data_IF_167561761658
#
_entry.id   IF_167561761658
#
_cell.length_a   1.000
_cell.length_b   1.000
_cell.length_c   1.000
_cell.angle_alpha   90.00
_cell.angle_beta   90.00
_cell.angle_gamma   90.00
#
_symmetry.space_group_name_H-M   'P 1'
#
loop_
_entity.id
_entity.type
_entity.pdbx_description
1 polymer ?
#
# COMPACT_ATOMS: atom_id res chain seq x y z
N UNK A 1 5.83 -14.82 -15.77
CA UNK A 1 5.14 -13.34 -14.94
C UNK A 1 6.12 -12.70 -14.30
N UNK A 2 5.45 -11.60 -14.03
CA UNK A 2 6.64 -10.45 -14.38
C UNK A 2 7.82 -10.65 -13.30
N UNK A 3 7.43 -11.45 -12.20
CA UNK A 3 8.49 -12.06 -11.46
C UNK A 3 9.48 -12.78 -12.09
N UNK A 4 9.37 -13.95 -12.51
CA UNK A 4 9.98 -14.59 -13.45
C UNK A 4 10.35 -14.07 -14.59
N UNK A 5 10.40 -12.50 -15.34
CA UNK A 5 10.86 -11.91 -15.91
C UNK A 5 11.75 -11.27 -15.72
N UNK A 6 12.29 -11.44 -14.25
CA UNK A 6 13.16 -10.58 -13.50
C UNK A 6 12.86 -8.79 -13.46
N UNK A 7 11.29 -8.22 -13.74
CA UNK A 7 11.19 -6.98 -13.64
C UNK A 7 10.26 -6.44 -12.77
N UNK A 8 10.15 -7.57 -11.72
CA UNK A 8 9.59 -7.37 -10.42
C UNK A 8 10.23 -7.88 -9.24
N UNK A 9 10.53 -7.71 -8.10
CA UNK A 9 11.06 -8.61 -6.93
C UNK A 9 9.88 -8.29 -5.64
N UNK A 10 9.71 -9.80 -5.09
CA UNK A 10 8.97 -10.27 -4.51
C UNK A 10 9.11 -9.34 -2.83
N UNK A 11 10.84 -9.97 -2.77
CA UNK A 11 10.94 -9.50 -1.40
C UNK A 11 11.98 -8.22 -0.95
N UNK A 12 12.22 -7.48 -2.16
CA UNK A 12 12.86 -6.14 -2.03
C UNK A 12 11.86 -5.00 -1.53
N UNK A 13 12.02 -3.95 -1.17
CA UNK A 13 11.10 -2.82 -0.89
C UNK A 13 10.91 -1.99 -2.04
N UNK A 14 9.49 -1.63 -1.62
CA UNK A 14 8.99 -1.67 -3.41
C UNK A 14 9.55 0.78 -3.69
N UNK A 15 10.26 0.83 -3.13
CA UNK A 15 11.12 2.06 -3.47
C UNK A 15 10.60 3.34 -3.42
N UNK A 16 9.43 3.25 -3.33
CA UNK A 16 8.43 4.27 -3.54
C UNK A 16 8.21 5.49 -1.81
N UNK A 17 8.76 6.91 -2.01
CA UNK A 17 8.61 7.57 -1.04
C UNK A 17 7.33 7.70 -0.32
N UNK A 18 7.46 7.67 1.00
CA UNK A 18 5.90 7.81 1.25
C UNK A 18 5.63 9.20 1.61
N UNK A 19 4.48 9.71 2.16
CA UNK A 19 3.77 11.16 2.33
C UNK A 19 2.75 10.64 3.41
N UNK A 20 2.51 11.97 4.52
CA UNK A 20 4.30 12.92 4.49
C UNK A 20 5.34 11.86 5.07
N UNK A 21 6.53 12.96 4.56
CA UNK A 21 8.23 12.57 4.39
C UNK A 21 8.62 12.14 6.01
N UNK A 22 8.63 11.09 6.57
CA UNK A 22 9.00 10.64 7.90
C UNK A 22 10.55 12.19 8.23
N UNK A 23 9.96 12.25 9.44
CA UNK A 23 11.08 13.61 10.23
C UNK A 23 12.34 13.57 10.00
N UNK A 24 12.44 12.24 10.75
CA UNK A 24 13.83 11.65 10.64
C UNK A 24 14.34 10.81 9.53
N UNK A 25 13.99 10.84 8.34
CA UNK A 25 14.16 9.90 6.56
C UNK A 25 14.30 8.60 7.05
N UNK A 26 14.22 7.96 8.47
CA UNK A 26 13.91 6.81 8.16
C UNK A 26 12.53 6.22 8.42
N UNK A 27 11.75 6.14 7.42
CA UNK A 27 10.41 5.60 7.18
C UNK A 27 10.24 3.95 7.48
N UNK A 28 9.74 3.79 8.40
CA UNK A 28 9.58 2.25 8.65
C UNK A 28 8.37 1.65 7.62
N UNK A 29 7.57 2.32 6.78
CA UNK A 29 6.90 1.90 5.32
C UNK A 29 7.38 1.59 4.77
N UNK A 30 9.43 2.28 4.49
CA UNK A 30 10.11 1.58 3.57
C UNK A 30 10.32 0.44 3.39
N UNK A 31 10.41 -0.59 4.36
CA UNK A 31 10.63 -1.55 4.56
C UNK A 31 9.14 -3.03 4.12
N UNK A 32 8.17 -2.12 3.44
CA UNK A 32 7.33 -2.66 2.80
C UNK A 32 7.70 -3.19 1.78
N UNK A 33 7.48 -4.60 1.09
CA UNK A 33 7.44 -5.31 -0.08
C UNK A 33 6.60 -5.50 -1.13
N UNK A 34 6.90 -6.02 -2.13
CA UNK A 34 5.36 -6.81 -2.81
C UNK A 34 4.70 -7.93 -2.46
N UNK A 35 5.63 -8.43 -1.51
CA UNK A 35 4.71 -9.80 -0.77
C UNK A 35 4.14 -9.16 0.40
N UNK A 36 4.47 -8.23 0.92
CA UNK A 36 4.04 -7.80 1.88
C UNK A 36 2.64 -7.23 1.43
N UNK A 37 2.39 -6.70 0.39
CA UNK A 37 1.11 -6.09 -0.03
C UNK A 37 0.18 -7.17 -0.70
N UNK A 38 0.62 -7.98 -1.62
CA UNK A 38 0.03 -9.13 -2.40
C UNK A 38 -0.64 -10.25 -1.28
N UNK A 39 -0.22 -10.28 -0.10
CA UNK A 39 -0.29 -11.30 1.24
C UNK A 39 -1.50 -10.09 1.73
N UNK A 40 -1.47 -8.40 1.81
CA UNK A 40 -2.47 -8.19 2.77
C UNK A 40 -1.52 -7.89 4.06
N UNK A 41 -0.18 -7.72 4.49
CA UNK A 41 0.34 -7.87 5.44
C UNK A 41 1.48 -6.63 5.32
N UNK A 42 1.38 -5.59 4.63
CA UNK A 42 1.82 -4.60 4.79
C UNK A 42 2.07 -3.90 6.01
N UNK A 43 1.00 -3.99 7.19
CA UNK A 43 0.96 -3.18 8.69
C UNK A 43 0.79 -1.60 8.08
N UNK A 44 -0.36 -1.29 6.89
CA UNK A 44 -0.69 0.35 6.76
C UNK A 44 -2.14 0.48 7.61
N UNK A 45 -2.45 1.21 8.07
CA UNK A 45 -3.84 1.49 8.72
C UNK A 45 -5.02 1.25 7.25
N UNK A 46 -5.87 0.27 8.16
CA UNK A 46 -6.83 -0.18 7.06
C UNK A 46 -7.62 0.91 6.52
N UNK A 47 -8.31 0.36 5.04
CA UNK A 47 -9.39 1.14 4.61
C UNK A 47 -11.07 0.14 4.95
N UNK A 48 -10.44 -1.12 4.10
CA UNK A 48 -11.68 -2.22 4.34
C UNK A 48 -11.95 -2.01 5.60
N UNK A 49 -10.62 -2.88 6.50
CA UNK A 49 -11.46 -3.79 8.01
C UNK A 49 -11.91 -2.42 8.76
N UNK A 50 -11.12 -1.30 8.67
CA UNK A 50 -11.34 0.58 9.64
C UNK A 50 -13.18 0.94 9.05
N UNK A 51 -13.36 -0.01 8.46
CA UNK A 51 -15.13 0.81 8.12
C UNK A 51 -15.13 2.22 7.21
N UNK A 52 -13.56 2.40 6.69
CA UNK A 52 -14.06 3.66 5.63
C UNK A 52 -13.80 3.56 4.32
N UNK A 53 -14.29 2.35 3.93
CA UNK A 53 -14.75 2.38 2.37
C UNK A 53 -15.79 3.67 1.76
N UNK A 54 -16.79 4.14 2.66
CA UNK A 54 -17.30 4.93 2.21
C UNK A 54 -17.15 6.39 2.30
N UNK A 55 -16.10 6.62 3.41
CA UNK A 55 -15.18 8.03 3.20
C UNK A 55 -13.94 8.53 2.51
N UNK A 56 -13.06 7.42 2.52
CA UNK A 56 -11.95 7.69 1.82
C UNK A 56 -11.64 5.97 1.07
N UNK A 57 -12.38 5.06 0.63
CA UNK A 57 -11.09 3.62 0.05
C UNK A 57 -12.45 3.80 -1.34
N UNK A 58 -13.47 3.65 -1.25
CA UNK A 58 -14.37 2.69 -2.57
C UNK A 58 -14.92 3.37 -3.25
N UNK A 59 -15.08 4.73 -3.23
CA UNK A 59 -16.29 5.31 -4.02
C UNK A 59 -14.96 6.26 -4.79
N UNK A 60 -13.78 6.90 -4.53
CA UNK A 60 -12.87 7.47 -4.81
C UNK A 60 -11.82 6.79 -5.48
N UNK A 61 -11.55 5.51 -5.30
CA UNK A 61 -10.63 4.73 -5.90
C UNK A 61 -11.28 4.05 -7.22
N UNK A 62 -12.17 3.71 -7.15
CA UNK A 62 -12.85 2.36 -8.07
C UNK A 62 -13.44 3.49 -8.82
N UNK A 63 -14.50 4.76 -8.33
CA UNK A 63 -15.21 5.48 -9.46
C UNK A 63 -14.37 6.92 -9.88
N UNK A 64 -14.03 7.59 -9.01
CA UNK A 64 -13.54 8.98 -8.64
C UNK A 64 -12.13 9.11 -9.68
N UNK A 65 -11.52 8.00 -9.73
CA UNK A 65 -9.69 8.10 -10.60
C UNK A 65 -8.75 8.36 -9.83
N UNK A 66 -9.75 8.34 -8.20
CA UNK A 66 -8.25 8.66 -7.19
C UNK A 66 -7.20 7.34 -7.30
N UNK A 67 -6.23 7.59 -7.13
CA UNK A 67 -4.71 6.43 -7.09
C UNK A 67 -5.10 5.71 -5.73
N UNK A 68 -4.90 4.95 -6.09
CA UNK A 68 -5.30 4.08 -4.56
C UNK A 68 -3.61 3.64 -3.97
N UNK A 69 -2.73 3.88 -4.93
CA UNK A 69 -1.36 3.65 -4.76
C UNK A 69 -1.11 4.99 -3.82
N UNK A 70 -1.52 6.72 -4.44
CA UNK A 70 -0.81 7.28 -3.48
C UNK A 70 -1.94 7.68 -2.29
N UNK A 71 -2.81 7.00 -1.94
CA UNK A 71 -3.90 7.22 -0.53
C UNK A 71 -2.79 6.02 0.52
N UNK A 72 -2.37 5.03 -0.27
CA UNK A 72 -1.60 3.86 0.22
C UNK A 72 -0.74 4.63 0.79
N UNK A 73 0.35 5.51 0.17
CA UNK A 73 1.28 6.07 0.48
C UNK A 73 1.35 7.19 1.96
N UNK A 74 -0.28 7.92 1.56
CA UNK A 74 -0.46 8.21 2.99
C UNK A 74 -0.80 7.84 4.20
N UNK A 75 -1.03 6.38 4.28
CA UNK A 75 -1.29 6.00 5.29
C UNK A 75 -0.43 5.51 6.65
N UNK A 76 -0.58 5.58 7.85
CA UNK A 76 0.33 5.22 8.61
C UNK A 76 0.39 3.88 8.71
N UNK A 77 1.56 3.53 9.15
CA UNK A 77 2.06 1.96 9.53
C UNK A 77 1.68 1.96 11.13
N UNK A 78 0.87 0.73 11.22
CA UNK A 78 0.01 0.55 12.47
C UNK A 78 0.34 -1.23 12.98
N UNK A 79 1.43 -1.65 12.17
CA UNK A 79 1.66 -2.86 12.41
C UNK A 79 3.12 -2.42 11.61
N UNK A 80 3.72 -4.23 12.71
CA UNK A 80 4.95 -4.23 11.53
C UNK A 80 4.81 -5.25 10.33
N UNK A 81 5.32 -4.78 8.78
CA UNK A 81 5.13 -5.61 7.61
C UNK A 81 5.49 -6.79 7.91
N UNK A 82 4.00 -7.85 7.60
CA UNK A 82 4.34 -9.33 7.47
C UNK A 82 3.86 -9.69 8.88
N UNK A 83 3.95 -9.40 9.73
CA UNK A 83 3.51 -9.76 11.08
C UNK A 83 1.99 -10.49 11.29
N UNK A 84 1.10 -9.39 10.50
CA UNK A 84 -0.23 -9.51 10.40
C UNK A 84 -0.34 -9.23 9.17
N UNK A 85 -2.14 -10.68 9.24
CA UNK A 85 -2.85 -10.42 7.88
C UNK A 85 -4.07 -9.83 8.18
N UNK A 86 -4.10 -8.15 7.19
CA UNK A 86 -5.43 -7.82 7.44
C UNK A 86 -5.51 -7.43 6.14
N UNK A 87 -7.31 -8.15 5.88
CA UNK A 87 -7.75 -7.69 4.64
C UNK A 87 -7.85 -5.98 3.74
N UNK A 88 -7.04 -5.97 3.07
CA UNK A 88 -7.14 -4.73 2.16
C UNK A 88 -6.96 -4.68 0.72
N UNK A 89 -8.28 -4.31 0.08
CA UNK A 89 -8.19 -4.81 -0.98
C UNK A 89 -7.86 -3.06 -2.02
N UNK A 90 -7.32 -2.32 -1.33
CA UNK A 90 -6.72 -0.78 -1.95
C UNK A 90 -5.21 -0.98 -2.52
N UNK A 91 -4.44 -1.76 -1.66
CA UNK A 91 -3.09 -1.34 -1.76
C UNK A 91 -2.39 -2.12 -3.34
N UNK A 92 -3.32 -3.43 -3.66
CA UNK A 92 -3.03 -4.01 -4.63
C UNK A 92 -3.66 -3.06 -6.17
N UNK A 93 -4.23 -2.02 -5.78
CA UNK A 93 -4.47 -1.78 -7.10
C UNK A 93 -3.62 -0.26 -7.45
N UNK A 94 -3.03 0.12 -8.80
CA UNK A 94 -2.79 1.44 -8.96
C UNK A 94 -3.16 1.70 -10.64
N UNK A 95 -3.57 2.84 -10.35
CA UNK A 95 -4.34 3.21 -12.14
C UNK A 95 -3.30 4.43 -12.39
N UNK A 96 -2.92 3.71 -13.87
CA UNK A 96 -1.74 4.62 -14.98
C UNK A 96 -2.77 6.13 -14.77
N UNK A 97 -2.34 6.89 -14.38
CA UNK A 97 -2.84 8.36 -14.75
C UNK A 97 -1.97 8.85 -15.56
N UNK A 98 -2.45 8.51 -17.12
CA UNK A 98 -1.41 9.47 -18.33
C UNK A 98 -1.33 11.03 -17.84
#
# INVERSE_FOLDING_TARGET
MLVDEGKLSLDEPLGFPFSPESADGDDPRSQITLRHVLNMSSGLETIDNGGLEYATGSGLSYWAGSSSALGARSRALIREPGENWDYENYEPYWRYTR
#
